data_IF_462248795052
#
_entry.id   IF_462248795052
#
_cell.length_a   1.000
_cell.length_b   1.000
_cell.length_c   1.000
_cell.angle_alpha   90.00
_cell.angle_beta   90.00
_cell.angle_gamma   90.00
#
_symmetry.space_group_name_H-M   'P 1'
#
loop_
_entity.id
_entity.type
_entity.pdbx_description
1 polymer ?
#
# COMPACT_ATOMS: atom_id res chain seq x y z
N UNK A 1 18.63 -23.19 26.40
CA UNK A 1 18.10 -21.59 26.65
C UNK A 1 17.12 -21.19 25.60
N UNK A 2 16.11 -21.85 25.49
CA UNK A 2 15.17 -21.43 24.02
C UNK A 2 14.62 -20.40 24.26
N UNK A 3 14.76 -19.03 24.13
CA UNK A 3 14.27 -18.05 23.91
C UNK A 3 13.37 -17.94 22.60
N UNK A 4 12.19 -18.30 22.55
CA UNK A 4 11.10 -18.33 21.99
C UNK A 4 10.97 -16.55 21.57
N UNK A 5 11.57 -16.07 20.87
CA UNK A 5 11.71 -14.83 20.07
C UNK A 5 10.13 -14.60 19.23
N UNK A 6 9.48 -14.38 19.66
CA UNK A 6 8.05 -14.01 18.84
C UNK A 6 8.52 -13.23 17.67
N UNK A 7 8.74 -13.61 16.39
CA UNK A 7 8.90 -12.61 15.71
C UNK A 7 7.45 -12.47 15.13
N UNK A 8 7.29 -11.17 14.70
CA UNK A 8 6.01 -10.89 14.31
C UNK A 8 6.37 -10.81 12.63
N UNK A 9 5.59 -11.26 11.94
CA UNK A 9 5.50 -10.98 10.37
C UNK A 9 4.28 -10.02 10.52
N UNK A 10 4.47 -9.20 8.73
CA UNK A 10 3.28 -8.54 8.56
C UNK A 10 3.44 -8.01 6.82
N UNK A 11 2.69 -8.28 6.53
CA UNK A 11 3.00 -8.95 4.95
C UNK A 11 2.14 -7.87 4.16
N UNK A 12 2.44 -6.82 3.54
CA UNK A 12 1.82 -5.72 2.49
C UNK A 12 1.78 -5.56 1.48
N UNK A 13 0.92 -5.56 0.69
CA UNK A 13 0.97 -5.74 -0.66
C UNK A 13 0.22 -4.68 -1.24
N UNK A 14 1.57 -4.09 -2.39
CA UNK A 14 1.32 -2.24 -2.92
C UNK A 14 0.83 -2.95 -4.48
N UNK A 15 -1.00 -1.98 -4.33
CA UNK A 15 -1.55 -2.00 -5.41
C UNK A 15 -1.46 -0.65 -6.34
N UNK A 16 -1.70 -0.19 -7.37
CA UNK A 16 -2.24 0.84 -8.26
C UNK A 16 -1.85 0.69 -9.44
N UNK A 17 -1.98 1.44 -9.88
CA UNK A 17 -1.62 1.81 -11.68
C UNK A 17 -0.43 1.98 -11.85
N UNK A 18 -0.04 1.92 -13.26
CA UNK A 18 1.56 1.59 -13.83
C UNK A 18 1.80 3.51 -12.93
N UNK A 19 3.09 3.71 -12.82
CA UNK A 19 3.76 4.73 -12.76
C UNK A 19 3.40 5.35 -11.51
N UNK A 20 2.12 5.35 -10.68
CA UNK A 20 1.94 6.10 -9.67
C UNK A 20 2.75 6.36 -8.84
N UNK A 21 3.65 6.25 -8.85
CA UNK A 21 4.86 5.82 -7.48
C UNK A 21 4.93 4.97 -6.44
N UNK A 22 4.66 3.87 -6.90
CA UNK A 22 5.03 2.67 -5.99
C UNK A 22 5.97 1.86 -5.76
N UNK A 23 7.00 1.72 -5.82
CA UNK A 23 8.08 1.74 -5.91
C UNK A 23 9.03 2.46 -5.18
N UNK A 24 8.72 3.89 -6.18
CA UNK A 24 9.34 5.06 -4.80
C UNK A 24 8.73 5.07 -3.45
N UNK A 25 7.46 4.78 -3.59
CA UNK A 25 7.17 4.93 -1.91
C UNK A 25 7.62 3.74 -1.12
N UNK A 26 8.03 2.34 -1.68
CA UNK A 26 8.63 1.08 -1.32
C UNK A 26 10.11 1.74 -0.46
N UNK A 27 10.70 1.98 -1.53
CA UNK A 27 12.38 2.50 -1.33
C UNK A 27 12.63 3.68 -0.64
N UNK A 28 11.22 4.85 -0.71
CA UNK A 28 11.55 5.94 0.32
C UNK A 28 11.48 5.33 1.95
N UNK A 29 10.68 4.11 2.05
CA UNK A 29 9.98 3.67 3.30
C UNK A 29 11.44 3.22 3.97
N UNK A 30 12.42 1.99 2.85
CA UNK A 30 13.28 1.74 3.28
C UNK A 30 14.36 2.32 3.58
N UNK A 31 14.36 3.40 2.98
CA UNK A 31 16.26 4.12 2.70
C UNK A 31 16.13 5.29 2.81
N UNK A 32 15.33 6.00 3.45
CA UNK A 32 14.71 7.00 3.61
C UNK A 32 15.32 8.41 2.59
N UNK A 33 15.28 7.72 1.26
CA UNK A 33 16.20 8.65 0.55
C UNK A 33 15.29 8.38 -0.86
N UNK A 34 14.72 9.93 -1.30
CA UNK A 34 14.35 9.98 -3.13
C UNK A 34 15.51 9.33 -3.99
N UNK A 35 15.29 8.09 -5.29
CA UNK A 35 15.83 8.04 -5.98
C UNK A 35 14.99 8.12 -7.14
N UNK A 36 15.37 8.99 -8.16
CA UNK A 36 14.97 9.29 -9.49
C UNK A 36 14.45 8.43 -10.22
N UNK A 37 15.39 7.49 -10.19
CA UNK A 37 14.97 6.18 -11.38
C UNK A 37 14.63 4.71 -10.90
N UNK A 38 13.42 4.04 -11.15
CA UNK A 38 13.08 2.92 -10.59
C UNK A 38 12.90 2.42 -12.06
N UNK A 39 12.72 0.87 -11.59
CA UNK A 39 12.56 -0.13 -12.66
C UNK A 39 10.98 -0.76 -12.74
N UNK A 40 10.52 -1.32 -13.83
CA UNK A 40 9.22 -1.89 -13.56
C UNK A 40 9.53 -3.75 -13.74
N UNK A 41 9.72 -3.34 -12.21
CA UNK A 41 10.30 -4.87 -11.75
C UNK A 41 9.23 -5.56 -10.27
N UNK A 42 8.43 -6.45 -10.85
CA UNK A 42 7.32 -6.99 -9.16
C UNK A 42 8.66 -7.54 -7.86
N UNK A 43 8.93 -7.21 -7.21
CA UNK A 43 9.56 -7.46 -5.77
C UNK A 43 9.14 -7.20 -4.70
N UNK A 44 9.43 -8.20 -3.59
CA UNK A 44 9.09 -8.01 -2.21
C UNK A 44 10.49 -7.72 -0.98
N UNK A 45 10.61 -6.63 -1.10
CA UNK A 45 11.42 -6.04 0.44
C UNK A 45 10.96 -6.23 1.57
N UNK A 46 11.69 -7.01 2.27
CA UNK A 46 12.14 -7.10 3.97
C UNK A 46 12.49 -6.01 4.53
N UNK A 47 11.61 -5.58 5.74
CA UNK A 47 12.36 -4.30 6.71
C UNK A 47 12.18 -5.29 8.04
N UNK A 48 12.88 -5.27 8.54
CA UNK A 48 13.19 -5.70 10.22
C UNK A 48 13.77 -4.74 11.02
N UNK A 49 12.44 -4.24 11.87
CA UNK A 49 12.49 -3.25 13.11
C UNK A 49 12.38 -3.80 14.45
N UNK A 50 12.73 -3.07 15.59
CA UNK A 50 13.01 -3.53 16.70
C UNK A 50 12.40 -2.59 17.48
N UNK A 51 10.64 -3.50 17.97
CA UNK A 51 10.21 -2.82 18.76
C UNK A 51 9.66 -3.33 19.96
N UNK A 52 9.67 -2.46 20.82
CA UNK A 52 9.27 -3.03 22.65
C UNK A 52 10.19 -4.37 22.66
N UNK A 53 11.69 -4.83 22.54
CA UNK A 53 12.38 -6.14 22.25
C UNK A 53 11.83 -7.04 21.59
N UNK A 54 10.74 -7.02 20.56
CA UNK A 54 10.53 -7.60 19.66
C UNK A 54 10.91 -7.53 18.18
N UNK A 55 11.80 -8.67 17.18
CA UNK A 55 11.57 -8.49 16.45
C UNK A 55 10.51 -8.48 15.43
N UNK A 56 10.07 -7.13 14.46
CA UNK A 56 9.00 -6.96 13.56
C UNK A 56 9.32 -7.41 12.11
N UNK A 57 9.03 -8.03 11.47
CA UNK A 57 9.60 -8.18 9.83
C UNK A 57 8.35 -7.13 9.36
N UNK A 58 8.68 -6.42 8.54
CA UNK A 58 7.66 -6.24 7.37
C UNK A 58 7.88 -6.48 6.12
N UNK A 59 7.09 -6.90 5.13
CA UNK A 59 7.27 -7.63 4.44
C UNK A 59 6.50 -6.63 3.13
N UNK A 60 7.51 -6.10 1.81
CA UNK A 60 6.49 -5.52 1.18
C UNK A 60 6.33 -5.74 0.19
N UNK A 61 5.42 -6.09 -0.71
CA UNK A 61 5.60 -7.03 -1.86
C UNK A 61 4.97 -5.80 -3.05
N UNK A 62 5.76 -5.40 -3.73
CA UNK A 62 5.66 -4.38 -4.83
C UNK A 62 5.33 -4.61 -5.69
N UNK A 63 3.60 -4.56 -6.01
CA UNK A 63 3.43 -5.38 -7.43
C UNK A 63 3.66 -4.22 -8.52
N UNK A 64 3.74 -4.96 -9.65
CA UNK A 64 3.39 -4.38 -11.41
C UNK A 64 2.19 -4.66 -11.66
N UNK A 65 1.41 -3.24 -12.13
CA UNK A 65 -0.03 -3.28 -12.42
C UNK A 65 0.03 -3.96 -13.97
N UNK A 66 -0.76 -4.81 -13.92
CA UNK A 66 -0.94 -6.04 -15.32
C UNK A 66 -1.29 -5.30 -16.32
N UNK A 67 -0.45 -5.23 -17.58
CA UNK A 67 -0.86 -4.94 -18.82
C UNK A 67 -1.47 -5.48 -19.54
N UNK A 68 -1.68 -6.66 -19.16
CA UNK A 68 -2.87 -7.65 -20.58
C UNK A 68 -3.86 -7.14 -20.52
N UNK A 69 -4.61 -6.62 -22.08
CA UNK A 69 -5.73 -6.18 -22.52
C UNK A 69 -6.60 -7.46 -22.29
N UNK A 70 -6.32 -8.65 -22.02
CA UNK A 70 -6.79 -9.96 -22.43
C UNK A 70 -7.58 -10.61 -21.12
N UNK A 71 -7.18 -10.05 -19.71
CA UNK A 71 -7.91 -10.83 -18.65
C UNK A 71 -8.15 -9.40 -17.68
N UNK A 72 -9.31 -9.08 -17.34
CA UNK A 72 -9.46 -8.08 -16.70
C UNK A 72 -8.65 -8.42 -15.20
N UNK A 73 -8.35 -6.69 -15.22
CA UNK A 73 -7.72 -5.88 -14.13
C UNK A 73 -7.44 -6.98 -12.55
N UNK A 74 -7.08 -7.90 -13.05
CA UNK A 74 -7.02 -8.91 -11.65
C UNK A 74 -6.02 -9.17 -10.49
N UNK A 75 -6.18 -9.11 -9.57
CA UNK A 75 -5.11 -8.96 -8.40
C UNK A 75 -4.76 -10.88 -8.45
N UNK A 76 -4.15 -11.20 -8.10
CA UNK A 76 -3.45 -12.61 -8.23
C UNK A 76 -4.24 -13.39 -7.30
N UNK A 77 -4.89 -14.38 -7.00
CA UNK A 77 -4.90 -14.90 -5.96
C UNK A 77 -3.66 -15.36 -5.11
N UNK A 78 -2.75 -15.50 -5.36
CA UNK A 78 -1.31 -15.86 -4.74
C UNK A 78 -1.20 -14.19 -4.12
N UNK A 79 -1.09 -13.32 -4.56
CA UNK A 79 -0.72 -11.70 -3.96
C UNK A 79 -1.99 -11.84 -2.57
N UNK A 80 -3.09 -11.82 -2.93
CA UNK A 80 -3.98 -11.98 -2.38
C UNK A 80 -3.76 -13.05 -1.01
N UNK A 81 -4.13 -13.78 -1.07
CA UNK A 81 -3.99 -15.18 0.01
C UNK A 81 -1.84 -14.35 0.52
N UNK A 82 -1.03 -14.52 0.27
CA UNK A 82 -0.08 -13.31 0.69
C UNK A 82 -0.12 -12.62 2.17
N UNK A 83 -0.83 -11.23 1.06
CA UNK A 83 -1.39 -10.09 2.09
C UNK A 83 -1.83 -10.28 3.06
N UNK A 84 -1.37 -10.24 4.31
CA UNK A 84 -2.32 -9.73 5.81
C UNK A 84 -3.01 -7.72 5.43
N UNK A 85 -2.07 -7.22 4.72
CA UNK A 85 -2.75 -5.78 4.54
C UNK A 85 -3.07 -5.08 2.89
N UNK A 86 -3.39 -4.41 2.77
CA UNK A 86 -3.16 -3.68 0.84
C UNK A 86 -3.09 -2.35 1.20
N UNK A 87 -2.55 -1.71 0.34
CA UNK A 87 -1.85 -0.46 0.27
C UNK A 87 -2.29 -0.02 -1.01
N UNK A 88 -3.17 0.76 -1.27
CA UNK A 88 -3.89 0.77 -2.65
C UNK A 88 -3.03 2.87 -3.13
N UNK A 89 -2.34 2.72 -4.00
CA UNK A 89 -1.65 3.77 -4.49
C UNK A 89 -2.04 4.14 -5.44
N UNK A 90 -2.31 5.64 -5.70
CA UNK A 90 -2.82 6.37 -6.77
C UNK A 90 -1.81 7.60 -6.85
N UNK A 91 -2.35 8.70 -8.11
CA UNK A 91 -1.14 9.96 -8.07
C UNK A 91 -2.58 10.90 -8.47
N UNK A 92 -2.29 11.58 -7.48
CA UNK A 92 -3.22 13.09 -7.25
C UNK A 92 -3.02 13.96 -8.34
N UNK A 93 -2.41 13.14 -9.69
CA UNK A 93 -2.27 13.97 -10.62
C UNK A 93 -2.54 13.22 -11.80
N UNK A 94 -2.92 11.90 -11.90
CA UNK A 94 -4.36 11.17 -12.82
C UNK A 94 -5.18 10.64 -11.99
N UNK A 95 -5.95 11.05 -12.56
CA UNK A 95 -7.22 10.87 -12.41
C UNK A 95 -7.43 9.49 -12.39
N UNK A 96 -7.25 8.91 -13.79
CA UNK A 96 -7.58 7.55 -14.03
C UNK A 96 -6.88 6.26 -13.39
N UNK A 97 -5.68 6.47 -12.58
CA UNK A 97 -4.99 5.99 -11.66
C UNK A 97 -5.99 6.03 -10.74
N UNK A 98 -7.08 6.56 -9.91
CA UNK A 98 -7.57 6.22 -9.04
C UNK A 98 -8.90 5.55 -9.30
N UNK A 99 -9.16 5.47 -10.19
CA UNK A 99 -10.07 4.48 -11.16
C UNK A 99 -10.28 2.88 -11.05
N UNK A 100 -8.43 2.77 -11.59
CA UNK A 100 -8.00 1.77 -11.22
C UNK A 100 -7.89 1.33 -9.66
N UNK A 101 -7.47 2.26 -8.69
CA UNK A 101 -7.85 1.51 -7.19
C UNK A 101 -9.26 1.43 -7.03
N UNK A 102 -10.50 1.90 -7.81
CA UNK A 102 -11.65 1.63 -7.67
C UNK A 102 -12.24 0.40 -7.25
N UNK A 103 -11.72 -0.26 -8.86
CA UNK A 103 -11.49 -1.38 -9.72
C UNK A 103 -11.18 -2.10 -8.75
N UNK A 104 -9.65 -2.28 -8.16
CA UNK A 104 -8.92 -2.57 -6.88
C UNK A 104 -9.99 -3.33 -5.97
N UNK A 105 -10.56 -2.33 -5.28
CA UNK A 105 -11.13 -2.38 -4.05
C UNK A 105 -12.16 -3.02 -4.17
N UNK A 106 -13.13 -2.93 -5.10
CA UNK A 106 -14.24 -3.75 -5.48
C UNK A 106 -13.62 -5.58 -5.95
N UNK A 107 -12.82 -5.89 -6.23
CA UNK A 107 -12.23 -6.94 -6.37
C UNK A 107 -11.75 -7.65 -4.90
N UNK A 108 -11.23 -7.21 -4.24
CA UNK A 108 -10.49 -6.59 -2.67
C UNK A 108 -11.99 -7.73 -1.51
N UNK A 109 -12.79 -6.93 -2.06
CA UNK A 109 -13.76 -7.00 -1.34
C UNK A 109 -14.43 -8.91 -1.41
N UNK A 110 -14.97 -8.75 -2.75
CA UNK A 110 -15.27 -10.07 -3.41
C UNK A 110 -14.47 -11.15 -2.91
N UNK A 111 -13.22 -11.38 -3.12
CA UNK A 111 -12.78 -12.34 -2.82
C UNK A 111 -12.41 -12.12 -1.22
N UNK A 112 -12.26 -10.97 -0.52
CA UNK A 112 -11.82 -11.17 0.96
C UNK A 112 -13.36 -11.02 1.97
N UNK A 113 -14.00 -11.35 2.77
CA UNK A 113 -14.40 -10.65 4.08
C UNK A 113 -13.10 -10.28 4.71
N UNK A 114 -12.86 -9.08 4.61
CA UNK A 114 -11.67 -8.51 5.17
C UNK A 114 -12.11 -7.32 6.25
N UNK A 115 -12.01 -8.14 7.58
CA UNK A 115 -12.17 -7.13 9.21
C UNK A 115 -10.87 -6.10 8.47
N UNK A 116 -11.31 -4.88 8.56
CA UNK A 116 -10.01 -4.00 8.61
C UNK A 116 -9.67 -3.66 9.59
N UNK A 117 -8.27 -3.82 10.49
CA UNK A 117 -7.76 -3.62 11.10
C UNK A 117 -6.87 -2.48 11.63
N UNK A 118 -7.12 -0.83 11.97
CA UNK A 118 -6.45 0.11 11.89
C UNK A 118 -5.09 -0.25 12.75
N UNK A 119 -4.08 -0.84 11.97
CA UNK A 119 -2.60 -0.28 12.72
C UNK A 119 -2.68 1.19 12.91
N UNK A 120 -2.34 1.79 14.44
CA UNK A 120 -1.81 2.99 14.74
C UNK A 120 -1.11 3.33 15.08
N UNK A 121 0.55 3.31 14.11
CA UNK A 121 1.74 3.28 14.72
C UNK A 121 2.30 4.96 15.08
N UNK A 122 1.95 4.86 16.52
CA UNK A 122 2.11 6.28 17.40
C UNK A 122 2.66 7.49 16.70
N UNK A 123 2.31 8.66 16.46
CA UNK A 123 3.22 9.78 16.23
C UNK A 123 3.04 10.04 15.16
N UNK A 124 3.16 9.94 13.63
CA UNK A 124 3.04 10.36 12.30
C UNK A 124 2.17 11.28 12.18
N UNK A 125 1.33 12.03 12.64
CA UNK A 125 0.31 12.81 11.92
C UNK A 125 0.22 13.87 13.01
N UNK A 126 0.85 15.47 12.61
CA UNK A 126 0.52 16.69 12.44
C UNK A 126 0.73 17.25 11.28
N UNK A 127 -0.74 17.60 11.14
CA UNK A 127 -1.19 18.58 10.39
C UNK A 127 -0.11 19.72 9.14
N UNK A 128 -0.76 19.65 8.09
CA UNK A 128 -0.88 20.97 7.52
C UNK A 128 -0.71 20.78 5.67
N UNK A 129 -1.80 21.26 5.20
CA UNK A 129 -2.31 22.11 4.06
C UNK A 129 -2.09 21.84 2.38
N UNK A 130 -2.91 22.13 2.00
CA UNK A 130 -3.36 23.04 1.04
C UNK A 130 -2.79 22.72 -1.10
N UNK A 131 -3.70 22.80 -1.95
CA UNK A 131 -3.60 22.47 -2.82
C UNK A 131 -3.82 20.95 -3.95
N UNK A 132 -4.82 20.66 -3.54
CA UNK A 132 -5.98 19.77 -4.52
C UNK A 132 -6.47 19.42 -4.16
N UNK A 133 -7.88 20.18 -3.66
CA UNK A 133 -9.30 19.52 -2.33
C UNK A 133 -10.22 18.66 -2.86
N UNK A 134 -10.18 18.97 -4.82
CA UNK A 134 -11.85 17.41 -5.17
C UNK A 134 -11.14 16.19 -4.96
N UNK A 135 -9.82 16.00 -5.92
CA UNK A 135 -9.54 14.40 -5.37
C UNK A 135 -8.58 13.60 -4.16
N UNK A 136 -9.20 14.85 -2.84
CA UNK A 136 -7.95 14.29 -2.09
C UNK A 136 -9.63 14.52 -1.32
N UNK A 137 -10.91 15.30 -0.92
CA UNK A 137 -12.06 15.12 -0.31
C UNK A 137 -12.69 13.85 -0.95
N UNK A 138 -12.73 13.94 -2.46
CA UNK A 138 -13.08 12.43 -2.80
C UNK A 138 -12.71 11.30 -2.27
N UNK A 139 -11.49 11.30 -2.42
CA UNK A 139 -10.70 9.72 -2.11
C UNK A 139 -10.77 9.88 -0.53
N UNK A 140 -10.94 11.06 0.47
CA UNK A 140 -11.70 10.61 1.31
C UNK A 140 -12.71 10.71 2.47
N UNK A 141 -13.71 11.02 1.51
CA UNK A 141 -14.81 10.56 1.34
C UNK A 141 -15.28 8.63 1.04
N UNK A 142 -14.41 8.47 -0.13
CA UNK A 142 -14.34 7.35 -0.46
C UNK A 142 -14.26 6.85 0.55
N UNK A 143 -12.78 7.13 1.57
CA UNK A 143 -12.30 6.09 2.68
C UNK A 143 -13.43 6.06 3.86
N UNK A 144 -13.69 6.71 4.36
CA UNK A 144 -14.96 7.30 5.44
C UNK A 144 -15.45 5.92 4.75
N UNK A 145 -16.64 5.73 3.95
CA UNK A 145 -17.64 4.90 3.20
C UNK A 145 -17.07 3.65 2.96
N UNK A 146 -15.90 3.29 2.74
CA UNK A 146 -15.33 2.39 2.29
C UNK A 146 -14.52 1.52 3.87
N UNK A 147 -14.52 2.18 4.88
CA UNK A 147 -13.41 1.92 6.44
C UNK A 147 -12.26 1.87 5.92
N UNK A 148 -11.73 2.42 4.97
CA UNK A 148 -10.54 2.95 4.94
C UNK A 148 -9.52 4.00 5.71
N UNK A 149 -8.28 4.17 5.41
CA UNK A 149 -7.36 4.99 6.11
C UNK A 149 -6.49 5.55 4.56
N UNK A 150 -6.43 7.00 4.75
CA UNK A 150 -5.97 7.36 3.52
C UNK A 150 -4.46 8.10 4.00
N UNK A 151 -3.58 8.38 3.06
CA UNK A 151 -2.07 8.80 3.41
C UNK A 151 -1.93 9.22 1.88
N UNK A 152 -1.59 10.58 2.49
CA UNK A 152 -1.16 11.39 1.24
C UNK A 152 1.04 11.59 1.30
N UNK A 153 1.31 11.06 0.72
CA UNK A 153 2.86 10.95 0.14
C UNK A 153 3.33 12.65 -0.80
N UNK A 154 3.86 13.24 -0.36
CA UNK A 154 4.63 14.08 -1.20
C UNK A 154 6.34 13.66 -1.41
N UNK A 155 6.72 13.96 -2.81
CA UNK A 155 8.20 13.68 -3.11
C UNK A 155 8.93 14.06 -2.47
#
# INVERSE_FOLDING_TARGET
MDGNQHKVEANVLLLGAENVGKSALTVRFLTRRFIGEYGDIESIYSHIDKTDGREIALNIWDSLYPQSCETTESISDKQMQWADGVILVYSICDRSSFEVVRQQVQLIRQTRKLHFRLINPHGWWKEKYKKTECLKFRAQRYGEEKQMKFVTARR
#
